data_IF_529480634963
#
_entry.id   IF_529480634963
#
_cell.length_a   1.000
_cell.length_b   1.000
_cell.length_c   1.000
_cell.angle_alpha   90.00
_cell.angle_beta   90.00
_cell.angle_gamma   90.00
#
_symmetry.space_group_name_H-M   'P 1'
#
loop_
_entity.id
_entity.type
_entity.pdbx_description
1 polymer ?
#
# COMPACT_ATOMS: atom_id res chain seq x y z
N UNK A 1 -8.46 20.35 -3.89
CA UNK A 1 -8.68 21.17 -2.41
C UNK A 1 -8.89 20.54 -1.75
N UNK A 2 -7.78 20.14 -0.82
CA UNK A 2 -8.54 19.42 0.55
C UNK A 2 -7.90 20.54 1.65
N UNK A 3 -9.09 20.86 2.10
CA UNK A 3 -9.39 21.62 3.08
C UNK A 3 -9.19 21.09 4.40
N UNK A 4 -7.49 21.26 4.67
CA UNK A 4 -7.35 21.22 6.19
C UNK A 4 -7.51 21.55 7.43
N UNK A 5 -8.58 21.73 8.14
CA UNK A 5 -8.93 22.10 9.67
C UNK A 5 -7.77 21.84 10.40
N UNK A 6 -7.76 23.06 10.30
CA UNK A 6 -6.45 23.36 11.72
C UNK A 6 -7.11 22.85 13.14
N UNK A 7 -7.13 22.15 13.48
CA UNK A 7 -7.63 22.15 14.99
C UNK A 7 -6.74 22.65 16.08
N UNK A 8 -7.36 23.74 16.15
CA UNK A 8 -6.99 24.88 16.90
C UNK A 8 -6.57 24.00 18.74
N UNK A 9 -5.62 23.77 19.30
CA UNK A 9 -5.01 22.60 20.11
C UNK A 9 -5.88 23.73 21.41
N UNK A 10 -6.94 23.62 21.84
CA UNK A 10 -7.83 24.17 23.06
C UNK A 10 -6.60 23.62 24.47
N UNK A 11 -6.14 24.37 24.80
CA UNK A 11 -5.37 24.11 26.37
C UNK A 11 -6.52 23.91 27.46
N UNK A 12 -6.78 23.14 28.04
CA UNK A 12 -7.80 22.78 29.01
C UNK A 12 -8.76 22.15 29.12
N UNK A 13 -8.94 21.08 27.89
CA UNK A 13 -10.33 19.97 27.57
C UNK A 13 -9.55 18.66 27.67
N UNK A 14 -9.97 17.57 28.94
CA UNK A 14 -9.49 15.96 28.62
C UNK A 14 -9.86 16.06 27.48
N UNK A 15 -8.73 15.53 26.35
CA UNK A 15 -8.72 14.75 25.10
C UNK A 15 -10.04 13.46 25.28
N UNK A 16 -11.01 13.66 25.44
CA UNK A 16 -12.03 12.53 25.03
C UNK A 16 -11.75 11.45 24.33
N UNK A 17 -12.17 10.24 24.97
CA UNK A 17 -11.87 9.00 24.38
C UNK A 17 -12.08 8.68 23.20
N UNK A 18 -13.44 9.14 22.14
CA UNK A 18 -13.25 9.25 20.89
C UNK A 18 -12.37 10.01 20.39
N UNK A 19 -11.76 10.99 20.75
CA UNK A 19 -10.46 11.67 20.00
C UNK A 19 -8.89 10.96 20.04
N UNK A 20 -9.07 10.09 20.95
CA UNK A 20 -7.85 9.30 21.78
C UNK A 20 -7.87 8.03 20.99
N UNK A 21 -9.11 7.81 20.45
CA UNK A 21 -9.25 6.23 19.49
C UNK A 21 -9.23 6.61 17.96
N UNK A 22 -10.03 7.71 17.62
CA UNK A 22 -9.67 8.47 15.97
C UNK A 22 -8.08 8.42 15.68
N UNK A 23 -7.32 9.13 16.70
CA UNK A 23 -5.82 9.56 16.24
C UNK A 23 -5.15 7.87 16.40
N UNK A 24 -5.67 6.85 17.20
CA UNK A 24 -5.42 5.67 17.13
C UNK A 24 -5.48 4.97 16.09
N UNK A 25 -6.23 4.94 15.78
CA UNK A 25 -6.70 4.46 13.91
C UNK A 25 -5.94 5.54 12.72
N UNK A 26 -5.60 6.70 13.13
CA UNK A 26 -4.97 7.68 12.06
C UNK A 26 -3.51 7.88 12.31
N UNK A 27 -3.03 7.02 13.02
CA UNK A 27 -1.53 6.91 13.58
C UNK A 27 -1.01 6.72 12.55
N UNK A 28 -1.04 5.86 11.38
CA UNK A 28 -0.67 5.90 9.88
C UNK A 28 -0.09 7.71 9.19
N UNK A 29 -1.46 8.44 9.03
CA UNK A 29 -1.06 9.81 8.89
C UNK A 29 -0.64 10.45 9.57
N UNK A 30 -0.47 10.60 11.04
CA UNK A 30 -0.41 11.44 12.47
C UNK A 30 1.36 11.25 12.44
N UNK A 31 1.89 10.10 12.44
CA UNK A 31 2.85 9.09 12.94
C UNK A 31 3.87 8.41 12.31
N UNK A 32 2.66 8.04 10.78
CA UNK A 32 3.51 7.09 10.52
C UNK A 32 4.38 7.11 8.93
N UNK A 33 3.78 8.54 8.38
CA UNK A 33 3.72 8.97 7.39
C UNK A 33 4.65 10.12 6.89
N UNK A 34 4.97 10.89 8.74
CA UNK A 34 6.01 11.60 8.28
C UNK A 34 7.22 11.52 8.09
N UNK A 35 8.18 10.15 8.60
CA UNK A 35 9.25 9.57 9.02
C UNK A 35 9.25 9.39 7.05
N UNK A 36 8.34 9.54 5.88
CA UNK A 36 8.56 9.38 4.77
C UNK A 36 9.68 7.80 4.71
N UNK A 37 9.40 6.61 5.03
CA UNK A 37 9.99 5.37 5.66
C UNK A 37 9.04 4.83 4.36
N UNK A 38 7.67 4.89 3.89
CA UNK A 38 6.92 3.89 3.05
C UNK A 38 7.17 4.63 1.38
N UNK A 39 6.99 4.16 0.36
CA UNK A 39 7.16 4.80 -1.14
C UNK A 39 6.12 4.62 -1.53
N UNK A 40 5.44 5.64 -2.27
CA UNK A 40 4.26 4.98 -3.33
C UNK A 40 5.07 3.86 -4.39
N UNK A 41 3.69 3.31 -4.56
CA UNK A 41 3.46 1.92 -5.34
C UNK A 41 2.49 2.54 -6.74
N UNK A 42 2.83 2.43 -7.91
CA UNK A 42 2.16 3.04 -8.66
C UNK A 42 2.26 1.96 -10.03
N UNK A 43 0.90 1.55 -10.40
CA UNK A 43 0.53 1.29 -11.99
C UNK A 43 0.20 2.21 -13.12
N UNK A 44 0.76 1.98 -14.24
CA UNK A 44 0.26 3.07 -15.18
C UNK A 44 -0.12 4.70 -14.96
N UNK A 45 0.84 5.26 -13.72
CA UNK A 45 1.24 6.53 -13.62
C UNK A 45 0.21 6.72 -12.39
N UNK A 46 -0.71 5.94 -11.91
CA UNK A 46 -1.52 5.77 -10.91
C UNK A 46 -1.01 5.22 -9.63
N UNK A 47 -0.77 6.37 -8.78
CA UNK A 47 -0.61 5.89 -7.33
C UNK A 47 -1.64 4.73 -6.56
N UNK A 48 -1.38 3.57 -6.36
CA UNK A 48 -2.43 2.65 -5.61
C UNK A 48 -2.39 1.97 -4.21
N UNK A 49 -1.16 2.05 -3.63
CA UNK A 49 -0.59 2.23 -2.21
C UNK A 49 0.66 2.47 -2.20
N UNK A 50 0.97 1.79 -1.09
CA UNK A 50 2.60 2.73 -0.04
C UNK A 50 3.10 1.30 0.27
N UNK A 51 4.62 1.30 0.18
CA UNK A 51 5.21 0.27 0.17
C UNK A 51 6.15 0.50 1.48
N UNK A 52 6.02 -0.74 2.58
CA UNK A 52 7.33 -0.03 3.60
C UNK A 52 9.04 -0.74 3.25
N UNK A 53 10.08 0.01 4.15
CA UNK A 53 10.98 -0.64 3.18
C UNK A 53 11.13 -1.90 3.35
N UNK A 54 10.99 -2.85 4.62
CA UNK A 54 11.26 -3.72 4.71
C UNK A 54 10.61 -4.77 3.31
N UNK A 55 9.37 -4.16 2.40
CA UNK A 55 8.60 -4.99 1.48
C UNK A 55 9.81 -4.30 0.35
N UNK A 56 10.27 -3.17 0.07
CA UNK A 56 10.73 -3.07 -1.37
C UNK A 56 11.96 -3.31 -1.26
N UNK A 57 12.99 -3.66 -0.02
CA UNK A 57 13.84 -4.63 -0.26
C UNK A 57 13.32 -5.88 -0.97
N UNK A 58 12.51 -6.30 -0.97
CA UNK A 58 12.54 -7.71 -1.38
C UNK A 58 12.16 -7.62 -2.57
N UNK A 59 11.33 -6.31 -3.38
CA UNK A 59 10.50 -6.01 -4.15
C UNK A 59 11.58 -5.80 -4.90
N UNK A 60 13.11 -5.42 -4.94
CA UNK A 60 14.48 -4.67 -5.91
C UNK A 60 15.06 -6.34 -6.26
N UNK A 61 14.61 -7.46 -5.67
CA UNK A 61 14.87 -9.02 -6.35
C UNK A 61 13.82 -8.94 -7.56
N UNK A 62 13.49 -8.57 -8.30
CA UNK A 62 12.47 -8.65 -9.53
C UNK A 62 12.51 -7.65 -10.17
N UNK A 63 13.58 -7.31 -11.04
CA UNK A 63 13.48 -6.01 -11.88
C UNK A 63 13.18 -5.73 -13.08
N UNK A 64 12.70 -7.12 -13.39
CA UNK A 64 11.99 -7.54 -14.59
C UNK A 64 10.06 -6.86 -14.45
N UNK A 65 9.95 -6.98 -13.34
CA UNK A 65 8.57 -6.62 -12.32
C UNK A 65 8.22 -5.73 -11.50
N UNK A 66 9.31 -4.98 -11.12
CA UNK A 66 9.00 -3.39 -10.60
C UNK A 66 10.64 -2.69 -10.93
N UNK A 67 10.39 -1.49 -10.96
CA UNK A 67 11.32 -0.75 -11.10
C UNK A 67 10.90 0.44 -10.14
N UNK A 68 12.45 1.10 -9.87
CA UNK A 68 12.65 2.14 -8.45
C UNK A 68 12.65 3.58 -9.69
N UNK A 69 11.68 4.76 -9.33
CA UNK A 69 11.58 5.66 -10.16
C UNK A 69 12.72 6.78 -9.43
N UNK A 70 12.93 7.67 -10.24
CA UNK A 70 14.50 8.99 -9.59
C UNK A 70 13.61 9.72 -8.33
N UNK A 71 12.16 9.66 -8.06
CA UNK A 71 11.33 10.24 -6.91
C UNK A 71 11.00 9.05 -5.75
N UNK A 72 11.97 8.33 -5.94
CA UNK A 72 11.59 6.76 -5.10
C UNK A 72 10.61 5.86 -4.88
N UNK A 73 9.64 6.53 -5.77
CA UNK A 73 7.88 5.35 -6.03
C UNK A 73 9.17 4.11 -6.99
N UNK A 74 8.16 2.98 -6.33
CA UNK A 74 7.84 1.54 -6.90
C UNK A 74 6.50 1.83 -7.69
N UNK A 75 7.40 1.53 -9.60
CA UNK A 75 6.36 0.96 -10.70
C UNK A 75 6.27 -0.34 -10.75
N UNK A 76 5.26 -1.13 -10.92
CA UNK A 76 5.13 -2.24 -11.92
C UNK A 76 5.20 -1.60 -13.34
N UNK A 77 6.24 -2.82 -14.04
CA UNK A 77 6.96 -2.42 -15.06
C UNK A 77 5.12 -2.15 -16.00
N UNK A 78 5.89 -1.42 -17.42
CA UNK A 78 4.42 -1.22 -18.37
C UNK A 78 4.38 -1.69 -19.25
N UNK A 79 5.08 -3.33 -19.16
CA UNK A 79 4.76 -4.35 -19.70
C UNK A 79 3.48 -5.17 -19.90
N UNK A 80 3.03 -5.03 -18.21
CA UNK A 80 2.19 -5.51 -17.89
C UNK A 80 0.75 -5.15 -18.00
N UNK A 81 0.18 -4.72 -19.79
CA UNK A 81 -0.58 -3.77 -20.18
C UNK A 81 -2.12 -4.47 -19.44
N UNK A 82 -2.35 -5.67 -19.27
CA UNK A 82 -3.77 -5.97 -19.13
C UNK A 82 -3.89 -6.26 -17.72
N UNK A 83 -5.32 -6.52 -16.80
CA UNK A 83 -5.83 -6.42 -15.89
C UNK A 83 -5.25 -7.90 -15.49
N UNK A 84 -5.42 -9.08 -16.00
CA UNK A 84 -5.28 -10.53 -15.93
C UNK A 84 -3.57 -10.34 -15.87
N UNK A 85 -2.98 -9.36 -16.75
CA UNK A 85 -1.11 -9.57 -16.52
C UNK A 85 -0.77 -9.35 -15.34
N UNK A 86 -1.19 -7.90 -15.25
CA UNK A 86 -0.36 -7.29 -13.47
C UNK A 86 -0.72 -8.54 -12.65
N UNK A 87 -2.21 -8.86 -12.39
CA UNK A 87 -2.77 -9.96 -11.20
C UNK A 87 -2.11 -11.00 -11.37
N UNK A 88 -1.70 -11.57 -12.45
CA UNK A 88 -0.68 -12.79 -12.56
C UNK A 88 0.51 -12.65 -12.08
N UNK A 89 0.91 -11.67 -12.48
CA UNK A 89 2.76 -11.41 -11.98
C UNK A 89 2.99 -11.01 -11.10
N UNK A 90 1.64 -9.95 -10.24
CA UNK A 90 2.06 -9.77 -8.81
C UNK A 90 1.68 -11.01 -7.71
N UNK A 91 0.62 -11.94 -8.28
CA UNK A 91 0.43 -13.04 -7.60
C UNK A 91 1.61 -14.27 -7.22
N UNK A 92 2.31 -14.42 -8.26
CA UNK A 92 3.74 -14.97 -9.01
C UNK A 92 4.31 -14.96 -7.80
N UNK A 93 4.68 -13.28 -7.48
CA UNK A 93 5.62 -12.94 -6.81
C UNK A 93 5.14 -12.98 -5.16
N UNK A 94 4.13 -12.49 -4.91
CA UNK A 94 3.19 -13.07 -3.80
C UNK A 94 3.06 -13.93 -3.37
N UNK A 95 2.90 -15.29 -3.87
CA UNK A 95 3.00 -17.13 -4.19
C UNK A 95 4.57 -16.93 -3.89
N UNK A 96 5.37 -16.88 -4.21
CA UNK A 96 7.23 -16.72 -3.91
C UNK A 96 7.34 -16.43 -2.38
N UNK A 97 6.45 -15.03 -1.99
CA UNK A 97 7.10 -15.19 -0.57
C UNK A 97 6.38 -15.51 0.38
N UNK A 98 5.08 -16.27 0.18
CA UNK A 98 4.54 -16.83 0.77
C UNK A 98 5.09 -17.67 1.26
N UNK A 99 6.16 -18.86 0.28
CA UNK A 99 6.91 -19.87 0.26
C UNK A 99 7.96 -19.81 1.34
N UNK A 100 8.73 -19.22 0.89
CA UNK A 100 9.91 -18.06 1.49
C UNK A 100 9.43 -17.76 3.05
N UNK A 101 8.40 -17.64 3.67
CA UNK A 101 7.43 -16.93 4.84
C UNK A 101 8.27 -15.83 5.37
N UNK A 102 8.84 -14.98 4.33
CA UNK A 102 9.22 -13.76 4.15
C UNK A 102 8.17 -12.51 5.30
N UNK A 103 6.60 -12.61 4.94
CA UNK A 103 6.26 -12.19 6.11
C UNK A 103 4.75 -12.73 6.47
N UNK A 104 4.65 -12.39 7.58
CA UNK A 104 3.50 -13.17 8.54
C UNK A 104 1.73 -12.94 7.96
N UNK A 105 2.18 -11.48 7.67
CA UNK A 105 0.05 -11.28 6.37
C UNK A 105 0.30 -12.23 5.46
N UNK A 106 1.12 -13.09 5.12
CA UNK A 106 1.05 -13.82 3.50
C UNK A 106 0.42 -15.45 4.18
N UNK A 107 0.72 -15.72 5.61
CA UNK A 107 0.22 -16.75 6.49
C UNK A 107 -1.19 -16.78 6.33
N UNK A 108 -2.01 -15.57 6.16
CA UNK A 108 -3.38 -15.18 6.22
C UNK A 108 -3.62 -15.53 4.96
N UNK A 109 -3.25 -16.30 4.11
CA UNK A 109 -3.46 -16.34 2.27
C UNK A 109 -5.02 -17.15 2.14
N UNK A 110 -6.09 -17.31 2.00
CA UNK A 110 -7.15 -17.33 1.94
C UNK A 110 -7.95 -17.52 0.40
N UNK A 111 -7.31 -17.48 -0.53
CA UNK A 111 -7.70 -17.70 -2.10
C UNK A 111 -8.25 -16.51 -2.54
N UNK A 112 -8.52 -15.47 -2.02
CA UNK A 112 -9.62 -14.51 -1.68
C UNK A 112 -8.65 -13.03 -2.30
N UNK A 113 -9.28 -12.64 -3.44
CA UNK A 113 -8.72 -11.55 -3.75
C UNK A 113 -9.33 -10.23 -3.75
N UNK A 114 -8.84 -9.55 -3.77
CA UNK A 114 -9.37 -7.74 -3.26
C UNK A 114 -8.80 -7.13 -4.88
N UNK A 115 -9.91 -5.75 -5.46
CA UNK A 115 -9.25 -5.05 -6.57
C UNK A 115 -9.16 -3.89 -6.13
N UNK A 116 -7.78 -3.90 -6.94
CA UNK A 116 -6.58 -2.53 -6.67
C UNK A 116 -7.06 -1.46 -7.47
N UNK A 117 -7.80 -0.41 -6.74
CA UNK A 117 -8.57 0.98 -7.59
C UNK A 117 -7.82 2.13 -6.81
N UNK A 118 -7.77 3.19 -7.58
CA UNK A 118 -7.31 4.23 -7.25
C UNK A 118 -8.40 4.89 -6.40
N UNK A 119 -9.93 4.95 -7.15
CA UNK A 119 -10.93 5.44 -6.20
C UNK A 119 -12.21 4.24 -6.43
N UNK A 120 -12.83 4.84 -5.28
CA UNK A 120 -14.29 3.31 -5.71
C UNK A 120 -15.45 3.30 -6.42
N UNK A 121 -15.19 4.05 -7.30
CA UNK A 121 -15.81 4.23 -8.70
C UNK A 121 -14.83 4.13 -9.70
N UNK A 122 -13.50 3.86 -9.59
CA UNK A 122 -12.83 3.73 -10.86
C UNK A 122 -12.39 2.42 -11.21
N UNK A 123 -12.33 1.98 -12.77
CA UNK A 123 -12.03 0.89 -13.12
C UNK A 123 -10.72 0.25 -12.43
N UNK A 124 -10.81 -0.84 -12.03
CA UNK A 124 -10.08 -1.71 -11.31
C UNK A 124 -8.61 -2.01 -12.02
N UNK A 125 -7.37 -1.52 -11.91
CA UNK A 125 -6.24 -1.79 -12.47
C UNK A 125 -5.66 -3.52 -12.47
N UNK A 126 -5.77 -3.81 -11.15
CA UNK A 126 -5.72 -5.14 -11.07
C UNK A 126 -6.25 -6.07 -10.03
N UNK A 127 -5.75 -7.68 -9.33
CA UNK A 127 -5.98 -7.77 -8.38
C UNK A 127 -5.40 -8.26 -7.59
N UNK A 128 -5.08 -8.67 -6.36
CA UNK A 128 -4.27 -8.76 -5.34
C UNK A 128 -4.64 -9.77 -4.13
N UNK A 129 -4.20 -10.71 -4.03
CA UNK A 129 -4.95 -11.23 -2.55
C UNK A 129 -4.94 -10.51 -1.18
N UNK A 130 -6.06 -10.98 -0.70
CA UNK A 130 -6.65 -10.25 0.37
C UNK A 130 -5.53 -10.22 1.49
N UNK A 131 -4.27 -11.06 2.08
CA UNK A 131 -3.38 -11.12 3.19
C UNK A 131 -2.59 -10.03 2.94
N UNK A 132 -2.43 -9.68 1.01
CA UNK A 132 -1.16 -9.02 0.87
C UNK A 132 -1.67 -7.82 0.82
N UNK A 133 -2.63 -7.10 1.06
CA UNK A 133 -3.67 -6.15 1.52
C UNK A 133 -3.42 -5.24 2.90
N UNK A 134 -2.96 -4.11 3.18
CA UNK A 134 -2.89 -3.58 4.35
C UNK A 134 -3.98 -3.22 4.43
N UNK A 135 -4.34 -3.91 6.13
CA UNK A 135 -5.42 -3.89 7.10
C UNK A 135 -5.31 -2.74 8.20
#
# INVERSE_FOLDING_TARGET
MAIFFKMNTLEGSAISQTLKLAQKFNNFYLNGFHNSECVPFVINGHQVGLIKPEVKKHLLSYPDIFSVQANNSIHLNPSFHTYESRSKCLDQVLHEFKTKNLFVALKGWRDECYEVRTRYTSEPLMKMERSATCK
#
